data_IF_794837160912
#
_entry.id   IF_794837160912
#
_cell.length_a   1.000
_cell.length_b   1.000
_cell.length_c   1.000
_cell.angle_alpha   90.00
_cell.angle_beta   90.00
_cell.angle_gamma   90.00
#
_symmetry.space_group_name_H-M   'P 1'
#
loop_
_entity.id
_entity.type
_entity.pdbx_description
1 polymer ?
#
# COMPACT_ATOMS: atom_id res chain seq x y z
N UNK A 1 42.88 15.46 15.47
CA UNK A 1 42.67 16.86 15.51
C UNK A 1 40.55 17.08 16.29
N UNK A 2 40.60 17.89 17.14
CA UNK A 2 38.81 17.85 17.28
C UNK A 2 38.11 18.53 16.55
N UNK A 3 37.46 18.24 16.05
CA UNK A 3 36.25 19.02 14.64
C UNK A 3 35.26 19.99 15.91
N UNK A 4 35.36 21.27 15.35
CA UNK A 4 34.05 22.09 15.95
C UNK A 4 33.14 22.45 15.10
N UNK A 5 31.74 22.44 15.55
CA UNK A 5 30.75 22.75 14.53
C UNK A 5 29.99 24.11 15.44
N UNK A 6 28.88 24.82 14.99
CA UNK A 6 27.85 25.37 15.45
C UNK A 6 26.59 24.58 15.52
N UNK A 7 26.37 24.80 17.28
CA UNK A 7 24.88 24.31 16.89
C UNK A 7 23.88 25.38 17.60
N UNK A 8 22.88 25.10 17.26
CA UNK A 8 21.57 25.89 17.17
C UNK A 8 21.29 25.62 18.69
N UNK A 9 21.18 26.35 19.83
CA UNK A 9 20.27 25.92 20.99
C UNK A 9 18.59 25.40 20.68
N UNK A 10 18.26 26.50 19.99
CA UNK A 10 16.56 26.16 19.11
C UNK A 10 16.95 25.54 18.04
N UNK A 11 16.97 24.69 17.24
CA UNK A 11 16.81 24.73 15.57
C UNK A 11 16.49 25.24 14.71
N UNK A 12 17.08 25.76 13.73
CA UNK A 12 16.11 26.55 12.55
C UNK A 12 14.64 25.55 12.39
N UNK A 13 14.99 24.46 12.54
CA UNK A 13 13.15 23.87 11.92
C UNK A 13 12.23 24.08 13.02
N UNK A 14 12.79 24.21 13.83
CA UNK A 14 12.02 24.30 15.49
C UNK A 14 11.35 26.03 15.34
N UNK A 15 12.27 26.68 14.46
CA UNK A 15 11.76 28.41 14.79
C UNK A 15 12.99 28.52 15.35
N UNK A 16 14.06 28.51 15.50
CA UNK A 16 15.11 28.69 16.31
C UNK A 16 15.85 29.91 14.86
N UNK A 17 16.40 31.20 15.46
CA UNK A 17 17.35 32.18 14.82
C UNK A 17 18.48 32.37 14.65
N UNK A 18 19.06 32.69 13.61
CA UNK A 18 20.20 33.16 13.36
C UNK A 18 20.88 33.53 14.69
N UNK A 19 20.45 34.75 15.74
CA UNK A 19 20.96 35.10 17.04
C UNK A 19 22.08 34.46 17.59
N UNK A 20 23.26 35.47 17.48
CA UNK A 20 24.42 34.71 18.41
C UNK A 20 24.00 34.29 19.70
N UNK A 21 23.02 34.37 20.76
CA UNK A 21 22.31 33.98 21.58
C UNK A 21 22.18 32.56 21.66
N UNK A 22 21.26 32.59 20.35
CA UNK A 22 21.14 31.24 20.00
C UNK A 22 22.06 29.69 19.52
N UNK A 23 23.53 30.03 19.28
CA UNK A 23 24.29 29.79 18.78
C UNK A 23 25.56 29.10 19.37
N UNK A 24 25.84 28.19 19.68
CA UNK A 24 26.68 27.57 20.43
C UNK A 24 27.87 26.55 19.47
N UNK A 25 29.73 26.72 20.06
CA UNK A 25 30.57 26.50 19.75
C UNK A 25 30.80 25.08 20.27
N UNK A 26 30.33 23.85 19.61
CA UNK A 26 30.72 22.73 20.10
C UNK A 26 31.28 21.63 18.97
N UNK A 27 32.52 20.66 19.88
CA UNK A 27 32.75 19.63 19.32
C UNK A 27 31.51 18.53 18.52
N UNK A 28 31.88 17.89 17.61
CA UNK A 28 30.97 16.85 16.78
C UNK A 28 30.59 16.15 17.45
N UNK A 29 30.94 15.54 18.60
CA UNK A 29 30.29 14.22 19.22
C UNK A 29 28.99 15.38 20.49
N UNK A 30 29.59 16.09 21.01
CA UNK A 30 28.44 17.15 21.48
C UNK A 30 27.32 17.44 20.77
N UNK A 31 27.70 17.82 19.14
CA UNK A 31 26.88 18.58 18.11
C UNK A 31 25.46 17.43 18.38
N UNK A 32 26.09 16.18 18.08
CA UNK A 32 25.79 14.64 17.58
C UNK A 32 24.49 14.88 19.03
N UNK A 33 25.23 14.24 19.88
CA UNK A 33 24.43 14.50 21.22
C UNK A 33 23.63 15.21 21.56
N UNK A 34 23.47 16.79 21.09
CA UNK A 34 22.57 17.80 21.39
C UNK A 34 21.59 17.59 20.38
N UNK A 35 21.57 17.22 19.36
CA UNK A 35 20.57 16.51 18.81
C UNK A 35 19.58 15.44 19.13
N UNK A 36 20.34 14.52 19.72
CA UNK A 36 19.83 13.31 20.42
C UNK A 36 18.86 13.72 21.17
N UNK A 37 19.56 14.50 22.70
CA UNK A 37 18.55 15.36 23.51
C UNK A 37 17.32 16.02 23.13
N UNK A 38 17.32 16.56 22.30
CA UNK A 38 15.81 17.61 21.50
C UNK A 38 15.46 16.38 20.54
N UNK A 39 16.05 15.58 20.43
CA UNK A 39 15.29 14.39 19.91
C UNK A 39 14.08 13.42 21.11
N UNK A 40 15.13 13.31 21.89
CA UNK A 40 14.12 12.77 23.14
C UNK A 40 13.26 13.00 24.03
N UNK A 41 13.51 15.06 24.04
CA UNK A 41 12.88 15.65 24.61
C UNK A 41 11.04 16.28 23.83
N UNK A 42 11.69 16.40 22.36
CA UNK A 42 10.30 16.98 21.62
C UNK A 42 9.97 15.68 20.36
N UNK A 43 10.59 14.78 20.36
CA UNK A 43 10.37 14.05 19.47
C UNK A 43 10.53 14.44 17.83
N UNK A 44 11.20 14.96 17.23
CA UNK A 44 11.26 15.62 15.91
C UNK A 44 12.04 15.10 14.97
N UNK A 45 11.54 14.57 14.02
CA UNK A 45 12.40 13.27 13.40
C UNK A 45 13.94 14.21 12.80
N UNK A 46 13.43 15.59 12.46
CA UNK A 46 14.90 16.18 12.15
C UNK A 46 16.02 16.14 12.55
N UNK A 47 15.74 15.87 14.03
CA UNK A 47 17.00 16.07 15.24
C UNK A 47 17.24 14.66 15.23
N UNK A 48 16.75 13.38 14.98
CA UNK A 48 17.02 12.56 14.76
C UNK A 48 17.59 12.16 13.54
N UNK A 49 17.42 12.61 12.60
CA UNK A 49 18.22 12.46 11.52
C UNK A 49 19.57 13.42 11.61
N UNK A 50 19.65 14.90 11.92
CA UNK A 50 21.38 15.18 12.49
C UNK A 50 21.71 14.40 13.56
N UNK A 51 21.58 13.71 14.66
CA UNK A 51 21.85 13.15 15.22
C UNK A 51 22.99 11.90 14.64
N UNK A 52 21.95 11.19 13.77
CA UNK A 52 22.31 9.95 13.41
C UNK A 52 23.38 10.03 12.39
N UNK A 53 23.62 11.25 11.32
CA UNK A 53 24.00 11.96 10.30
C UNK A 53 25.68 12.45 11.22
N UNK A 54 25.44 12.94 12.43
CA UNK A 54 26.78 13.60 13.09
C UNK A 54 27.26 12.31 13.45
N UNK A 55 27.15 11.54 14.27
CA UNK A 55 27.75 10.36 15.18
C UNK A 55 27.64 9.29 14.03
N UNK A 56 27.48 9.23 13.08
CA UNK A 56 28.20 7.88 11.88
C UNK A 56 27.24 7.26 11.85
N UNK A 57 26.08 7.09 12.62
CA UNK A 57 25.64 5.98 12.58
C UNK A 57 24.70 5.24 10.94
N UNK A 58 24.03 6.68 10.33
CA UNK A 58 24.12 6.39 8.63
C UNK A 58 25.00 6.86 7.69
N UNK A 59 25.02 7.28 6.75
CA UNK A 59 25.58 7.47 5.97
C UNK A 59 25.13 8.60 5.25
N UNK A 60 25.40 9.84 4.56
CA UNK A 60 25.16 10.90 4.29
C UNK A 60 23.58 10.68 2.78
N UNK A 61 23.93 9.83 2.37
CA UNK A 61 22.81 9.53 1.17
C UNK A 61 21.78 9.22 1.97
N UNK A 62 21.88 7.80 3.15
CA UNK A 62 20.76 8.09 4.08
C UNK A 62 19.89 8.67 5.01
N UNK A 63 20.67 9.62 5.16
CA UNK A 63 20.16 11.32 5.95
C UNK A 63 19.53 11.73 4.99
N UNK A 64 19.91 12.13 3.64
CA UNK A 64 19.14 13.06 2.79
C UNK A 64 18.09 11.88 2.22
N UNK A 65 17.83 10.62 2.20
CA UNK A 65 16.86 9.89 1.79
C UNK A 65 15.45 9.99 2.77
N UNK A 66 16.48 9.76 4.06
CA UNK A 66 15.02 9.91 5.35
C UNK A 66 14.64 11.29 5.39
N UNK A 67 15.25 11.95 5.13
CA UNK A 67 14.68 13.41 5.31
C UNK A 67 13.41 13.59 4.28
N UNK A 68 14.07 13.20 3.25
CA UNK A 68 12.53 13.31 1.97
C UNK A 68 11.92 12.52 2.13
N UNK A 69 12.11 11.22 2.58
CA UNK A 69 10.43 9.98 3.03
C UNK A 69 10.05 11.07 3.90
N UNK A 70 10.37 11.52 5.65
CA UNK A 70 10.06 11.85 6.42
C UNK A 70 9.12 13.64 6.17
N UNK A 71 9.58 14.41 5.26
CA UNK A 71 8.67 14.98 4.45
C UNK A 71 7.82 14.78 4.22
N UNK A 72 7.79 13.93 3.04
CA UNK A 72 6.72 13.23 2.32
C UNK A 72 5.50 12.68 3.03
N UNK A 73 5.95 12.22 3.81
CA UNK A 73 4.98 11.47 5.08
C UNK A 73 4.55 12.33 5.55
N UNK A 74 4.15 12.96 6.01
CA UNK A 74 3.88 15.01 6.67
C UNK A 74 3.27 15.20 5.78
N UNK A 75 3.58 15.48 4.11
CA UNK A 75 2.42 15.86 3.41
C UNK A 75 1.13 15.75 3.30
N UNK A 76 0.27 16.05 3.89
CA UNK A 76 -1.06 16.26 3.93
C UNK A 76 -2.13 16.97 3.04
N UNK A 77 -1.02 17.82 2.22
CA UNK A 77 -1.39 18.74 1.01
C UNK A 77 -2.42 18.10 -0.02
N UNK A 78 -1.56 16.63 -0.35
CA UNK A 78 -1.66 15.95 -1.37
C UNK A 78 -2.08 14.54 -0.61
N UNK A 79 -2.48 14.00 0.14
CA UNK A 79 -3.31 12.99 1.45
C UNK A 79 -4.61 12.97 1.22
N UNK A 80 -5.23 11.79 0.73
CA UNK A 80 -6.73 11.93 1.11
C UNK A 80 -7.17 12.80 -0.10
N UNK A 81 -6.75 13.70 -0.42
CA UNK A 81 -7.65 14.91 -1.94
C UNK A 81 -7.95 13.71 -3.11
N UNK A 82 -8.96 13.77 -3.29
CA UNK A 82 -9.78 12.91 -4.24
C UNK A 82 -9.01 13.47 -5.52
N UNK A 83 -8.61 12.89 -6.75
CA UNK A 83 -7.88 13.64 -7.84
C UNK A 83 -9.53 13.75 -8.72
N UNK A 84 -8.99 14.86 -9.59
CA UNK A 84 -9.95 15.61 -10.66
C UNK A 84 -10.91 14.46 -11.42
N UNK A 85 -12.02 14.63 -12.00
CA UNK A 85 -12.50 13.57 -12.86
C UNK A 85 -11.30 13.74 -14.67
N UNK A 86 -10.74 14.60 -14.58
CA UNK A 86 -10.01 15.51 -15.86
C UNK A 86 -8.82 14.62 -15.51
N UNK A 87 -8.09 14.50 -14.46
CA UNK A 87 -6.84 13.81 -14.32
C UNK A 87 -6.81 12.36 -14.16
N UNK A 88 -8.06 11.54 -13.98
CA UNK A 88 -8.54 9.99 -13.39
C UNK A 88 -8.51 9.77 -14.81
N UNK A 89 -9.45 10.83 -15.90
CA UNK A 89 -9.70 10.22 -17.11
C UNK A 89 -8.24 10.40 -17.58
N UNK A 90 -7.27 11.31 -17.78
CA UNK A 90 -5.91 11.10 -18.20
C UNK A 90 -5.16 9.72 -18.03
N UNK A 91 -5.07 9.51 -16.53
CA UNK A 91 -4.33 8.66 -16.15
C UNK A 91 -5.09 6.98 -16.72
N UNK A 92 -6.34 7.09 -17.19
CA UNK A 92 -7.01 6.01 -17.80
C UNK A 92 -6.76 5.87 -19.05
N UNK A 93 -6.57 6.89 -19.56
CA UNK A 93 -6.13 6.98 -21.31
C UNK A 93 -4.86 6.67 -20.96
N UNK A 94 -3.74 6.77 -20.26
CA UNK A 94 -2.18 6.35 -20.43
C UNK A 94 -1.83 5.24 -20.21
N UNK A 95 -2.92 4.71 -19.53
CA UNK A 95 -3.06 3.20 -19.06
C UNK A 95 -3.75 1.80 -19.78
N UNK A 96 -4.86 2.79 -20.03
CA UNK A 96 -5.37 1.62 -20.84
C UNK A 96 -4.60 1.31 -22.31
N UNK A 97 -4.74 -0.18 -22.50
CA UNK A 97 -3.98 -0.55 -23.66
C UNK A 97 -2.79 -1.16 -23.13
N UNK A 98 -2.01 -0.35 -22.42
CA UNK A 98 -0.59 -0.97 -21.75
C UNK A 98 -0.33 -2.32 -21.09
N UNK A 99 0.41 -3.00 -21.80
CA UNK A 99 0.69 -4.50 -21.08
C UNK A 99 1.58 -4.61 -20.21
N UNK A 100 2.03 -5.02 -18.99
CA UNK A 100 3.03 -5.47 -18.18
C UNK A 100 4.06 -6.29 -19.30
N UNK A 101 5.35 -5.92 -18.68
CA UNK A 101 6.57 -6.73 -19.41
C UNK A 101 6.57 -7.62 -18.70
N UNK A 102 7.10 -8.98 -19.69
CA UNK A 102 6.95 -10.48 -19.15
C UNK A 102 7.81 -10.82 -17.75
N UNK A 103 8.93 -9.65 -17.89
CA UNK A 103 9.73 -9.88 -16.18
C UNK A 103 9.05 -9.11 -14.97
N UNK A 104 7.84 -7.81 -15.30
CA UNK A 104 7.37 -7.92 -14.04
C UNK A 104 6.50 -8.59 -13.93
N UNK A 105 5.59 -9.75 -14.77
CA UNK A 105 4.96 -10.49 -14.32
C UNK A 105 5.30 -11.41 -13.74
N UNK A 106 6.67 -12.13 -14.33
CA UNK A 106 7.69 -13.06 -13.66
C UNK A 106 7.55 -13.00 -12.22
N UNK A 107 8.61 -11.58 -11.79
CA UNK A 107 8.78 -11.34 -10.23
C UNK A 107 7.19 -11.30 -9.46
N UNK A 108 6.69 -10.79 -10.30
CA UNK A 108 5.13 -10.66 -9.46
C UNK A 108 5.05 -12.39 -9.09
N UNK A 109 4.81 -13.15 -10.00
CA UNK A 109 4.31 -14.52 -9.37
C UNK A 109 5.34 -15.10 -8.92
N UNK A 110 6.42 -14.96 -8.87
CA UNK A 110 8.07 -15.46 -8.06
C UNK A 110 7.01 -15.06 -6.21
N UNK A 111 6.56 -13.87 -6.13
CA UNK A 111 6.52 -13.38 -5.11
C UNK A 111 5.11 -13.62 -4.47
N UNK A 112 4.59 -14.04 -5.23
CA UNK A 112 2.81 -14.51 -4.66
C UNK A 112 2.71 -16.46 -4.87
N UNK A 113 3.20 -17.38 -5.37
CA UNK A 113 3.63 -18.23 -5.39
C UNK A 113 4.13 -18.94 -3.83
N UNK A 114 3.11 -19.60 -3.51
CA UNK A 114 3.35 -20.26 -1.43
C UNK A 114 2.79 -19.42 -1.16
N UNK A 115 2.83 -17.83 -1.19
CA UNK A 115 1.69 -17.32 -0.15
C UNK A 115 0.36 -17.80 0.41
N UNK A 116 0.34 -17.67 1.55
CA UNK A 116 -0.99 -18.14 2.36
C UNK A 116 -1.23 -17.03 2.98
N UNK A 117 -2.92 -16.76 2.55
CA UNK A 117 -3.62 -15.97 3.33
C UNK A 117 -3.71 -15.74 5.08
N UNK A 118 -3.25 -14.69 5.56
CA UNK A 118 -3.85 -15.25 7.34
C UNK A 118 -4.55 -15.57 7.69
N UNK A 119 -4.96 -15.92 8.38
CA UNK A 119 -6.04 -16.34 9.23
C UNK A 119 -7.31 -15.58 9.35
N UNK A 120 -6.90 -14.04 9.80
CA UNK A 120 -7.54 -12.87 9.91
C UNK A 120 -8.00 -12.65 8.63
N UNK A 121 -7.45 -12.60 7.63
CA UNK A 121 -7.66 -12.07 6.51
C UNK A 121 -9.16 -12.93 5.76
N UNK A 122 -9.18 -14.30 5.69
CA UNK A 122 -9.96 -14.89 5.94
C UNK A 122 -11.07 -14.83 6.50
N UNK A 123 -11.08 -14.81 7.91
CA UNK A 123 -12.39 -14.24 8.51
C UNK A 123 -12.70 -13.20 8.31
N UNK A 124 -12.28 -12.22 7.89
CA UNK A 124 -12.90 -10.98 7.28
C UNK A 124 -12.92 -11.37 6.17
N UNK A 125 -12.96 -11.98 4.93
CA UNK A 125 -13.58 -12.28 3.70
C UNK A 125 -15.39 -12.71 4.04
N UNK A 126 -14.54 -13.84 5.17
CA UNK A 126 -15.68 -14.45 5.83
C UNK A 126 -17.26 -14.04 5.95
N UNK A 127 -16.92 -12.84 6.78
CA UNK A 127 -17.82 -11.85 7.71
C UNK A 127 -18.43 -10.51 6.28
N UNK A 128 -17.50 -10.44 5.55
CA UNK A 128 -17.76 -9.76 4.67
C UNK A 128 -18.72 -10.22 3.18
N UNK A 129 -18.82 -11.23 3.18
CA UNK A 129 -19.81 -12.37 2.49
C UNK A 129 -21.15 -12.71 2.98
N UNK A 130 -20.57 -12.63 4.78
CA UNK A 130 -22.39 -13.11 5.07
C UNK A 130 -23.39 -12.25 5.08
N UNK A 131 -24.12 -12.39 4.63
CA UNK A 131 -25.73 -11.79 4.34
C UNK A 131 -25.75 -11.31 2.97
N UNK A 132 -24.53 -11.46 2.26
CA UNK A 132 -24.54 -10.90 0.89
C UNK A 132 -25.48 -11.57 -0.05
N UNK A 133 -27.04 -11.43 -0.89
CA UNK A 133 -27.89 -11.65 -1.46
C UNK A 133 -27.33 -11.95 -2.86
N UNK A 134 -26.61 -12.92 -3.53
CA UNK A 134 -27.07 -12.78 -5.36
C UNK A 134 -28.06 -12.45 -5.47
N UNK A 135 -28.18 -11.24 -6.55
CA UNK A 135 -29.41 -11.26 -7.76
C UNK A 135 -30.12 -12.47 -8.15
N UNK A 136 -30.98 -12.69 -7.94
CA UNK A 136 -31.40 -14.19 -8.77
C UNK A 136 -32.43 -13.72 -10.25
N UNK A 137 -31.60 -14.05 -11.43
CA UNK A 137 -32.43 -13.61 -12.63
C UNK A 137 -32.87 -14.99 -13.50
N UNK A 138 -33.80 -14.59 -14.20
CA UNK A 138 -34.54 -15.93 -15.27
C UNK A 138 -33.95 -15.58 -16.41
N UNK A 139 -33.34 -16.70 -17.13
CA UNK A 139 -33.52 -16.52 -18.58
C UNK A 139 -34.43 -16.51 -20.01
N UNK A 140 -34.66 -15.42 -20.19
CA UNK A 140 -35.60 -15.39 -21.03
C UNK A 140 -35.48 -16.55 -22.19
N UNK A 141 -34.69 -17.30 -22.62
CA UNK A 141 -34.62 -18.53 -23.53
C UNK A 141 -35.37 -19.77 -23.10
N UNK A 142 -34.55 -19.92 -21.85
CA UNK A 142 -34.50 -21.18 -21.47
C UNK A 142 -35.37 -21.52 -19.69
N UNK A 143 -36.11 -20.38 -19.57
CA UNK A 143 -37.06 -20.48 -17.81
C UNK A 143 -35.76 -20.81 -16.58
N UNK A 144 -34.57 -20.74 -17.27
CA UNK A 144 -33.81 -21.57 -16.04
C UNK A 144 -33.28 -19.94 -14.79
N UNK A 145 -33.59 -19.97 -13.97
CA UNK A 145 -33.26 -18.89 -12.79
C UNK A 145 -31.87 -19.32 -11.91
N UNK A 146 -31.00 -18.59 -12.02
CA UNK A 146 -29.42 -18.50 -11.16
C UNK A 146 -29.25 -16.93 -10.97
N UNK A 147 -28.07 -17.19 -10.10
CA UNK A 147 -27.14 -15.66 -9.83
C UNK A 147 -27.01 -15.62 -11.13
N UNK A 148 -26.81 -13.71 -11.03
CA UNK A 148 -26.48 -12.96 -12.34
C UNK A 148 -25.48 -13.18 -12.91
N UNK A 149 -24.15 -13.65 -12.02
CA UNK A 149 -23.11 -14.08 -12.71
C UNK A 149 -22.50 -15.21 -13.59
N UNK A 150 -23.55 -15.88 -12.71
CA UNK A 150 -23.57 -17.54 -13.40
C UNK A 150 -24.45 -17.51 -15.10
N UNK A 151 -25.64 -16.57 -14.62
CA UNK A 151 -26.66 -16.68 -16.03
C UNK A 151 -25.98 -15.50 -17.16
N UNK A 152 -25.18 -15.05 -16.81
CA UNK A 152 -24.10 -13.70 -17.84
C UNK A 152 -22.86 -14.62 -18.76
N UNK A 153 -22.60 -16.04 -18.06
CA UNK A 153 -21.50 -16.90 -18.30
C UNK A 153 -22.09 -18.23 -19.52
N UNK A 154 -23.40 -18.34 -19.19
CA UNK A 154 -24.08 -19.72 -20.15
C UNK A 154 -25.28 -19.50 -19.89
N UNK A 155 -25.83 -18.18 -19.89
CA UNK A 155 -27.48 -18.07 -20.21
C UNK A 155 -27.31 -16.50 -21.01
N UNK A 156 -28.83 -16.30 -21.44
CA UNK A 156 -28.43 -14.84 -22.54
C UNK A 156 -28.25 -15.42 -23.34
N UNK A 157 -27.47 -14.32 -24.22
CA UNK A 157 -26.98 -14.67 -25.77
C UNK A 157 -26.23 -15.81 -25.77
N UNK A 158 -25.19 -16.56 -24.52
CA UNK A 158 -24.68 -17.80 -24.86
C UNK A 158 -25.80 -19.14 -24.40
N UNK A 159 -26.83 -18.67 -24.55
CA UNK A 159 -28.40 -19.63 -23.72
C UNK A 159 -28.37 -21.09 -24.79
N UNK A 160 -28.08 -22.59 -24.41
CA UNK A 160 -28.01 -23.60 -24.68
C UNK A 160 -28.77 -23.65 -25.56
N UNK A 161 -30.43 -22.91 -25.64
CA UNK A 161 -31.62 -23.09 -26.29
C UNK A 161 -31.28 -21.85 -27.70
N UNK A 162 -30.22 -21.43 -27.87
CA UNK A 162 -30.47 -20.01 -28.73
C UNK A 162 -28.81 -20.95 -29.73
N UNK A 163 -28.06 -21.64 -28.93
CA UNK A 163 -26.33 -21.74 -29.41
C UNK A 163 -26.57 -23.25 -29.75
N UNK A 164 -27.52 -24.00 -29.94
CA UNK A 164 -27.73 -25.48 -29.76
C UNK A 164 -26.49 -26.39 -28.94
N UNK A 165 -25.40 -25.58 -28.61
CA UNK A 165 -24.35 -26.08 -27.49
C UNK A 165 -24.55 -26.18 -26.02
N UNK A 166 -25.09 -27.88 -25.82
CA UNK A 166 -25.38 -27.88 -24.54
C UNK A 166 -24.46 -27.84 -23.40
N UNK A 167 -24.70 -27.46 -22.28
CA UNK A 167 -23.17 -27.18 -21.08
C UNK A 167 -23.57 -28.72 -20.77
N UNK A 168 -21.90 -29.27 -21.39
CA UNK A 168 -21.24 -30.30 -20.35
C UNK A 168 -21.22 -30.27 -19.36
N UNK A 169 -21.72 -30.48 -18.62
CA UNK A 169 -21.47 -30.56 -16.89
C UNK A 169 -19.85 -31.24 -17.14
N UNK A 170 -18.86 -31.56 -17.21
CA UNK A 170 -17.81 -31.77 -17.08
C UNK A 170 -17.07 -30.80 -15.36
N UNK A 171 -17.89 -31.80 -14.07
CA UNK A 171 -17.09 -32.05 -12.89
C UNK A 171 -18.28 -32.45 -12.07
N UNK A 172 -18.67 -33.60 -12.15
CA UNK A 172 -18.68 -34.13 -10.54
C UNK A 172 -17.71 -34.10 -9.86
N UNK A 173 -17.25 -33.06 -9.00
CA UNK A 173 -16.72 -33.02 -8.14
C UNK A 173 -17.31 -33.52 -6.85
N UNK A 174 -17.00 -34.75 -6.49
CA UNK A 174 -18.05 -35.50 -5.78
C UNK A 174 -17.45 -34.82 -4.25
N UNK A 175 -18.40 -34.39 -3.69
CA UNK A 175 -18.22 -34.27 -2.23
C UNK A 175 -17.28 -34.12 -1.12
N UNK A 176 -15.88 -33.97 -1.15
CA UNK A 176 -15.24 -34.11 -0.70
C UNK A 176 -15.22 -33.54 1.30
N UNK A 177 -16.70 -33.34 1.49
CA UNK A 177 -16.14 -32.50 2.48
C UNK A 177 -17.36 -33.63 3.51
N UNK A 178 -17.37 -34.51 3.07
CA UNK A 178 -18.17 -35.97 3.82
C UNK A 178 -17.12 -36.22 4.71
N UNK A 179 -16.24 -36.03 5.27
CA UNK A 179 -15.64 -36.41 6.62
C UNK A 179 -14.38 -35.74 7.24
N UNK A 180 -15.93 -34.85 7.92
CA UNK A 180 -15.38 -34.54 9.86
C UNK A 180 -16.40 -35.07 10.39
N UNK A 181 -15.90 -36.04 10.72
CA UNK A 181 -17.69 -36.59 12.29
C UNK A 181 -16.51 -37.25 12.90
N UNK A 182 -16.42 -37.19 14.18
CA UNK A 182 -16.23 -37.90 15.53
C UNK A 182 -14.52 -37.63 15.90
#
# INVERSE_FOLDING_TARGET
MIIFHKHHIIPRHAGGTDDPSNIIKVNVAMHAFLHKQLYEDYGRWQDNTAYKSLAGIISIQEAIQETKRMANLGNKHRQGKPKSDEEVEKIRKALTGKKRSKESIDKQKKILTGRKQTSEHIENKRISNLGKKRKIVECPHCGKTGGINAMHIWHFDKCSMITGKKHELKHMIGNKHAKRKK
#
